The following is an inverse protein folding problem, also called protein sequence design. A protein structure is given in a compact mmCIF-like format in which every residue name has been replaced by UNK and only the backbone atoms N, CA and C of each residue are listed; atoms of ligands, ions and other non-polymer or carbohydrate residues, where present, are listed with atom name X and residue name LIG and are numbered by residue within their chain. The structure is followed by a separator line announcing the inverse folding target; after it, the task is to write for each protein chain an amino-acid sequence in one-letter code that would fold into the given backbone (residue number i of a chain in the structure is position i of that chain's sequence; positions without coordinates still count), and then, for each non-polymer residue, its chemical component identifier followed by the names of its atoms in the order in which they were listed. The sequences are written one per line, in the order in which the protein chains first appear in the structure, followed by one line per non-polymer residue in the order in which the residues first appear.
data_IF_615609626023
#
_entry.id   IF_615609626023
#
_cell.length_a   1.000
_cell.length_b   1.000
_cell.length_c   1.000
_cell.angle_alpha   90.00
_cell.angle_beta   90.00
_cell.angle_gamma   90.00
#
_symmetry.space_group_name_H-M   'P 1'
#
loop_
_entity.id
_entity.type
_entity.pdbx_description
1 polymer ?
#
# COMPACT_ATOMS: atom_id res chain seq x y z
N UNK A 1 32.25 14.18 1.26
CA UNK A 1 31.26 15.18 -0.23
C UNK A 1 29.97 15.82 0.45
N UNK A 2 30.05 16.97 0.79
CA UNK A 2 29.14 17.43 1.14
C UNK A 2 28.07 16.85 0.40
N UNK A 3 26.36 16.47 0.83
CA UNK A 3 25.59 16.15 -0.31
C UNK A 3 24.72 17.38 -0.71
N UNK A 4 24.67 17.92 -1.85
CA UNK A 4 24.18 18.84 -2.19
C UNK A 4 22.49 18.73 -2.31
N UNK A 5 21.79 19.05 -0.92
CA UNK A 5 20.74 19.09 -0.86
C UNK A 5 20.21 19.91 -1.64
N UNK A 6 20.70 20.99 -1.93
CA UNK A 6 19.46 22.06 -3.22
C UNK A 6 19.33 21.73 -3.96
N UNK A 7 20.80 20.87 -4.72
CA UNK A 7 20.38 20.89 -5.89
C UNK A 7 19.46 19.34 -5.84
N UNK A 8 19.80 18.60 -4.57
CA UNK A 8 18.55 17.59 -4.63
C UNK A 8 16.95 17.62 -4.64
N UNK A 9 16.93 19.08 -3.52
CA UNK A 9 15.62 19.52 -3.69
C UNK A 9 15.54 20.37 -4.99
N UNK A 10 15.84 21.07 -6.01
CA UNK A 10 15.73 21.44 -7.06
C UNK A 10 15.09 20.42 -8.41
N UNK A 11 15.96 19.10 -8.25
CA UNK A 11 15.55 18.25 -9.03
C UNK A 11 14.56 17.56 -8.54
N UNK A 12 14.00 17.34 -7.12
CA UNK A 12 12.71 16.74 -6.93
C UNK A 12 11.53 17.70 -7.51
N UNK A 13 11.69 19.03 -7.21
CA UNK A 13 10.78 20.27 -7.36
C UNK A 13 10.00 20.33 -8.48
N UNK A 14 11.34 20.26 -9.68
CA UNK A 14 10.77 20.21 -11.09
C UNK A 14 9.78 18.51 -11.39
N UNK A 15 10.55 17.09 -10.84
CA UNK A 15 10.62 16.19 -11.37
C UNK A 15 8.97 16.07 -10.72
N UNK A 16 9.00 16.18 -10.04
CA UNK A 16 7.35 16.14 -8.70
C UNK A 16 6.37 16.84 -9.56
N UNK A 17 6.39 17.55 -10.58
CA UNK A 17 5.37 18.18 -11.17
C UNK A 17 4.32 17.65 -11.46
N UNK A 18 4.29 16.14 -12.07
CA UNK A 18 3.44 15.47 -13.15
C UNK A 18 2.33 14.81 -11.31
N UNK A 19 2.84 14.42 -10.09
CA UNK A 19 2.38 14.50 -9.14
C UNK A 19 0.76 15.35 -8.99
N UNK A 20 0.58 16.41 -9.29
CA UNK A 20 -0.26 17.53 -8.97
C UNK A 20 -1.10 17.32 -10.21
N UNK A 21 -0.60 16.86 -11.60
CA UNK A 21 -1.27 16.68 -12.16
C UNK A 21 -2.23 14.99 -12.42
N UNK A 22 -1.55 14.58 -12.02
CA UNK A 22 -2.21 12.84 -11.67
C UNK A 22 -3.16 13.49 -9.81
N UNK A 23 -2.86 14.22 -9.39
CA UNK A 23 -3.69 14.54 -8.28
C UNK A 23 -4.91 15.01 -8.82
N UNK A 24 -5.09 16.24 -9.44
CA UNK A 24 -5.65 16.66 -10.42
C UNK A 24 -6.96 16.06 -10.80
N UNK A 25 -6.21 15.07 -11.92
CA UNK A 25 -6.85 14.45 -12.75
C UNK A 25 -7.81 13.26 -11.97
N UNK A 26 -7.65 12.69 -10.89
CA UNK A 26 -8.30 11.85 -10.09
C UNK A 26 -9.62 12.58 -8.88
N UNK A 27 -8.79 13.79 -8.71
CA UNK A 27 -9.90 13.96 -8.03
C UNK A 27 -11.27 14.70 -8.62
N UNK A 28 -11.22 14.73 -9.86
CA UNK A 28 -12.22 15.04 -10.75
C UNK A 28 -13.57 13.73 -10.52
N UNK A 29 -13.14 12.80 -10.08
CA UNK A 29 -13.79 11.67 -10.27
C UNK A 29 -14.20 11.31 -8.45
N UNK A 30 -12.72 11.12 -8.01
CA UNK A 30 -12.89 10.44 -6.22
C UNK A 30 -12.88 11.66 -5.13
N UNK A 31 -13.69 11.77 -4.63
CA UNK A 31 -14.60 12.42 -3.47
C UNK A 31 -13.95 12.21 -2.41
N UNK A 32 -13.17 13.07 -1.45
CA UNK A 32 -12.83 12.60 0.25
C UNK A 32 -12.13 11.79 0.60
N UNK A 33 -11.52 10.99 -0.61
CA UNK A 33 -9.85 10.27 -0.58
C UNK A 33 -8.56 10.69 -0.76
N UNK A 34 -8.38 11.47 -0.58
CA UNK A 34 -6.97 12.39 -0.95
C UNK A 34 -5.89 11.68 -0.06
N UNK A 35 -6.59 10.91 0.92
CA UNK A 35 -5.27 10.15 1.93
C UNK A 35 -5.11 9.13 1.50
N UNK A 36 -6.27 7.98 0.63
CA UNK A 36 -5.72 6.38 0.02
C UNK A 36 -5.22 7.14 -0.96
N UNK A 37 -5.65 8.14 -2.37
CA UNK A 37 -4.51 8.30 -3.25
C UNK A 37 -3.25 8.76 -2.87
N UNK A 38 -3.08 9.89 -1.86
CA UNK A 38 -1.44 9.62 -1.28
C UNK A 38 -1.03 8.29 -1.20
N UNK A 39 -1.61 7.26 -0.33
CA UNK A 39 -0.96 6.38 -0.05
C UNK A 39 -0.86 5.25 -1.20
N UNK A 40 -1.65 5.19 -2.27
CA UNK A 40 -1.36 4.68 -3.13
C UNK A 40 -0.29 5.23 -4.17
N UNK A 41 -0.06 6.91 -4.13
CA UNK A 41 1.02 7.00 -4.90
C UNK A 41 2.42 6.74 -4.08
N UNK A 42 2.53 6.51 -3.02
CA UNK A 42 3.11 6.54 -2.03
C UNK A 42 3.87 4.71 -2.27
N UNK A 43 2.79 3.99 -2.35
CA UNK A 43 3.25 2.49 -2.69
C UNK A 43 3.63 2.28 -3.90
N UNK A 44 3.20 3.40 -4.87
CA UNK A 44 3.43 3.44 -6.52
C UNK A 44 5.10 3.62 -6.70
N UNK A 45 5.35 4.77 -5.68
CA UNK A 45 6.94 5.29 -5.86
C UNK A 45 7.80 4.64 -4.67
N UNK A 46 7.29 3.74 -3.81
CA UNK A 46 7.95 3.26 -3.29
C UNK A 46 8.05 1.61 -3.47
N UNK A 47 7.53 1.33 -4.40
CA UNK A 47 7.20 0.19 -4.83
C UNK A 47 6.46 -1.20 -3.80
N UNK A 48 5.89 -0.62 -3.38
CA UNK A 48 5.33 -1.02 -2.08
C UNK A 48 3.71 -1.51 -2.25
N UNK A 49 3.37 -2.67 -2.13
CA UNK A 49 2.19 -3.16 -1.92
C UNK A 49 1.37 -2.69 -0.59
N UNK A 50 -0.01 -2.40 -1.08
CA UNK A 50 -1.36 -1.73 0.00
C UNK A 50 -2.25 -2.70 0.45
N UNK A 51 -2.67 -2.57 1.48
CA UNK A 51 -3.85 -3.50 2.39
C UNK A 51 -4.45 -2.42 2.78
N UNK A 52 -6.15 -2.69 2.29
CA UNK A 52 -7.08 -1.63 2.77
C UNK A 52 -8.38 -2.49 3.35
N UNK A 53 -8.58 -1.94 4.68
CA UNK A 53 -9.51 -2.92 5.99
C UNK A 53 -10.43 -1.41 5.45
N UNK A 54 -11.76 -1.65 4.98
CA UNK A 54 -12.34 -0.92 5.05
C UNK A 54 -14.03 -1.68 4.81
N UNK A 55 -15.07 -0.37 5.34
CA UNK A 55 -16.46 -0.78 4.30
C UNK A 55 -16.94 -0.93 2.66
N UNK A 56 -17.51 -1.76 2.89
CA UNK A 56 -18.20 -1.67 1.08
C UNK A 56 -18.40 -0.53 1.21
N UNK A 57 -18.34 -0.07 -0.67
CA UNK A 57 -19.75 0.71 -1.09
C UNK A 57 -18.17 1.96 -0.96
N UNK A 58 -16.81 2.30 -0.47
CA UNK A 58 -16.34 3.53 -0.61
C UNK A 58 -15.27 4.06 -2.19
N UNK A 59 -16.25 3.28 -2.99
CA UNK A 59 -15.25 3.53 -4.03
C UNK A 59 -14.35 3.09 -4.55
N UNK A 60 -13.51 2.36 -3.77
CA UNK A 60 -12.15 1.68 -4.26
C UNK A 60 -11.61 1.50 -5.62
N UNK A 61 -12.49 0.74 -6.00
CA UNK A 61 -12.67 0.36 -7.70
C UNK A 61 -12.69 1.21 -8.07
N UNK A 62 -13.25 2.35 -7.68
CA UNK A 62 -13.18 3.78 -9.03
C UNK A 62 -11.83 4.29 -8.70
N UNK A 63 -11.59 4.38 -7.33
CA UNK A 63 -10.24 5.11 -7.66
C UNK A 63 -8.99 4.35 -7.72
N UNK A 64 -8.49 3.01 -7.51
CA UNK A 64 -7.90 2.03 -8.63
C UNK A 64 -7.48 1.93 -9.72
N UNK A 65 -8.72 2.67 -10.45
CA UNK A 65 -9.26 2.56 -11.56
C UNK A 65 -8.93 3.93 -12.28
N UNK A 66 -9.63 4.53 -11.62
CA UNK A 66 -8.74 6.25 -12.15
C UNK A 66 -7.77 6.92 -12.11
N UNK A 67 -6.77 6.20 -11.31
CA UNK A 67 -5.54 6.29 -10.63
C UNK A 67 -4.72 5.58 -11.44
N UNK A 68 -4.86 3.99 -12.21
CA UNK A 68 -4.44 3.48 -13.25
C UNK A 68 -4.59 4.09 -14.33
N UNK A 69 -5.36 4.92 -14.89
CA UNK A 69 -6.10 5.49 -16.51
C UNK A 69 -5.37 6.63 -16.15
N UNK A 70 -5.26 7.65 -14.81
CA UNK A 70 -4.10 8.87 -15.54
C UNK A 70 -2.63 8.72 -15.65
N UNK A 71 -2.24 6.96 -15.24
CA UNK A 71 -0.91 6.61 -15.69
C UNK A 71 -0.61 5.91 -16.66
N UNK A 72 -1.83 5.21 -17.69
CA UNK A 72 -1.78 4.63 -19.05
C UNK A 72 -1.39 3.17 -18.28
N UNK A 73 -1.79 2.78 -17.39
CA UNK A 73 -1.26 1.58 -16.76
C UNK A 73 -2.43 0.36 -16.61
N UNK A 74 -2.26 -0.65 -17.09
CA UNK A 74 -3.27 -1.84 -16.92
C UNK A 74 -3.65 -1.77 -15.70
N UNK A 75 -4.93 -2.10 -15.39
CA UNK A 75 -5.91 -2.32 -14.07
C UNK A 75 -6.70 -3.60 -14.24
N UNK A 76 -6.39 -4.65 -13.08
CA UNK A 76 -7.29 -5.52 -13.41
C UNK A 76 -7.70 -5.58 -12.09
N UNK A 77 -9.44 -6.03 -12.10
CA UNK A 77 -10.13 -6.32 -10.83
C UNK A 77 -10.05 -7.80 -10.56
N UNK A 78 -9.75 -8.40 -9.55
CA UNK A 78 -10.03 -9.52 -8.86
C UNK A 78 -10.65 -9.76 -7.98
N UNK A 79 -11.38 -10.46 -8.15
CA UNK A 79 -12.53 -10.78 -6.97
C UNK A 79 -12.10 -12.17 -6.28
N UNK A 80 -11.51 -12.29 -4.84
CA UNK A 80 -11.46 -13.18 -4.29
C UNK A 80 -12.79 -14.18 -3.73
N UNK A 81 -13.04 -15.27 -3.99
CA UNK A 81 -13.55 -16.44 -3.80
C UNK A 81 -13.85 -17.50 -3.24
N UNK A 82 -14.07 -18.10 -2.50
CA UNK A 82 -13.88 -19.61 -1.50
C UNK A 82 -13.34 -20.65 -2.52
N UNK A 83 -14.02 -20.74 -4.28
CA UNK A 83 -14.05 -21.35 -4.97
C UNK A 83 -12.34 -21.05 -5.93
N UNK A 84 -12.16 -20.17 -5.79
CA UNK A 84 -10.81 -19.68 -6.63
C UNK A 84 -9.45 -20.03 -6.47
N UNK A 85 -8.61 -20.71 -7.66
CA UNK A 85 -7.86 -21.74 -7.68
C UNK A 85 -6.59 -20.51 -8.03
N UNK A 86 -5.11 -21.07 -7.25
CA UNK A 86 -3.96 -20.28 -7.65
C UNK A 86 -3.64 -20.23 -9.29
N UNK A 87 -4.28 -21.09 -10.02
CA UNK A 87 -3.91 -21.23 -11.25
C UNK A 87 -5.27 -19.78 -12.41
N UNK A 88 -6.01 -19.61 -11.35
CA UNK A 88 -6.47 -18.34 -12.18
C UNK A 88 -6.33 -17.13 -11.86
N UNK A 89 -5.41 -17.18 -10.91
CA UNK A 89 -4.41 -15.85 -10.59
C UNK A 89 -3.44 -15.66 -11.38
N UNK A 90 -2.57 -16.48 -11.60
CA UNK A 90 -0.92 -16.48 -12.07
C UNK A 90 -1.63 -17.22 -13.89
N UNK A 91 -2.48 -17.76 -14.07
CA UNK A 91 -2.73 -18.37 -15.22
C UNK A 91 -2.14 -20.17 -15.57
N UNK A 92 -2.58 -20.44 -16.75
CA UNK A 92 -2.11 -21.54 -17.06
C UNK A 92 -2.20 -22.34 -18.28
N UNK A 93 -2.05 -23.33 -18.38
CA UNK A 93 -1.42 -24.09 -19.77
C UNK A 93 -2.33 -24.78 -20.48
N UNK A 94 -2.90 -23.81 -21.73
CA UNK A 94 -4.40 -24.46 -22.64
C UNK A 94 -3.68 -24.97 -23.83
N UNK A 95 -4.07 -26.42 -23.91
CA UNK A 95 -3.53 -26.95 -25.16
C UNK A 95 -4.41 -26.22 -26.34
N UNK A 96 -3.67 -25.84 -27.17
CA UNK A 96 -4.10 -25.05 -28.25
C UNK A 96 -4.34 -26.73 -29.51
N UNK A 97 -5.67 -26.92 -29.53
CA UNK A 97 -6.09 -27.66 -30.54
C UNK A 97 -5.27 -27.96 -32.30
N UNK A 98 -5.09 -26.16 -32.71
CA UNK A 98 -5.07 -25.77 -34.11
C UNK A 98 -3.62 -26.32 -34.50
N UNK A 99 -2.75 -26.29 -33.29
CA UNK A 99 -1.18 -27.00 -33.35
C UNK A 99 -0.74 -28.11 -32.30
N UNK A 100 -1.72 -28.58 -31.83
CA UNK A 100 -1.19 -29.80 -31.19
C UNK A 100 -0.33 -29.22 -30.22
N UNK A 101 -0.21 -28.14 -29.31
CA UNK A 101 0.94 -27.75 -28.64
C UNK A 101 -0.07 -26.68 -27.32
N UNK A 102 0.72 -27.08 -26.83
CA UNK A 102 0.51 -26.37 -25.40
C UNK A 102 1.25 -25.02 -25.44
N UNK A 103 0.41 -24.12 -24.65
CA UNK A 103 0.31 -22.50 -25.00
C UNK A 103 -0.25 -22.14 -23.67
N UNK A 104 0.61 -21.06 -23.38
CA UNK A 104 0.27 -20.25 -21.75
C UNK A 104 -0.41 -19.52 -21.98
N UNK A 105 -1.69 -19.17 -21.21
CA UNK A 105 -2.10 -18.18 -20.88
C UNK A 105 -1.95 -17.51 -19.69
N UNK A 106 -1.76 -15.91 -19.70
CA UNK A 106 -1.13 -15.27 -18.89
C UNK A 106 -2.61 -15.38 -17.50
N UNK A 107 -2.62 -15.02 -16.50
CA UNK A 107 -3.52 -14.71 -15.50
C UNK A 107 -3.80 -13.26 -15.55
N UNK A 108 -4.90 -13.55 -14.66
CA UNK A 108 -5.13 -11.57 -14.34
C UNK A 108 -4.22 -10.65 -13.44
N UNK A 109 -3.34 -11.16 -12.97
CA UNK A 109 -1.97 -10.90 -12.66
C UNK A 109 -1.29 -9.93 -13.19
N UNK A 110 -1.45 -10.18 -14.31
CA UNK A 110 -0.34 -9.52 -15.29
C UNK A 110 -1.30 -8.31 -15.94
N UNK A 111 -1.22 -7.40 -14.55
CA UNK A 111 -1.46 -6.11 -15.17
C UNK A 111 -0.58 -4.76 -13.97
N UNK A 112 -0.24 -3.93 -14.42
CA UNK A 112 0.09 -2.72 -13.63
C UNK A 112 -0.12 -2.84 -12.05
N UNK A 113 -1.82 -2.47 -12.01
CA UNK A 113 -2.69 -1.99 -11.00
C UNK A 113 -3.93 -3.54 -10.63
N UNK A 114 -3.54 -3.99 -9.62
CA UNK A 114 -4.44 -4.79 -9.57
C UNK A 114 -4.95 -4.86 -7.94
N UNK A 115 -6.43 -4.66 -8.41
CA UNK A 115 -7.00 -4.60 -7.05
C UNK A 115 -7.60 -6.09 -6.83
N UNK A 116 -7.36 -6.56 -5.69
CA UNK A 116 -7.23 -7.80 -4.79
C UNK A 116 -8.54 -7.84 -3.94
N UNK A 117 -9.57 -7.77 -4.56
CA UNK A 117 -11.01 -8.01 -3.42
C UNK A 117 -11.13 -9.09 -2.60
N UNK A 118 -11.77 -8.57 -1.25
CA UNK A 118 -12.00 -9.90 -0.07
C UNK A 118 -10.53 -10.89 -0.63
N UNK A 119 -9.23 -10.48 -0.49
CA UNK A 119 -8.62 -11.60 -0.32
C UNK A 119 -8.72 -12.67 0.96
N UNK A 120 -9.51 -12.35 2.11
CA UNK A 120 -9.77 -13.01 3.46
C UNK A 120 -11.03 -14.20 2.93
N UNK A 121 -11.49 -14.11 1.67
CA UNK A 121 -12.55 -15.12 1.26
C UNK A 121 -12.20 -16.22 0.32
N UNK A 122 -10.88 -16.43 0.12
CA UNK A 122 -9.91 -17.19 -0.56
C UNK A 122 -9.37 -18.31 0.41
N UNK A 123 -9.08 -19.73 -0.36
CA UNK A 123 -8.09 -20.14 0.51
C UNK A 123 -6.74 -19.71 0.82
N UNK A 124 -5.96 -19.86 2.11
CA UNK A 124 -4.43 -20.12 2.08
C UNK A 124 -3.79 -19.71 1.25
N UNK A 125 -3.64 -21.15 0.06
CA UNK A 125 -2.97 -21.66 -1.07
C UNK A 125 -3.13 -20.19 -1.97
N UNK A 126 -4.51 -19.66 -2.47
CA UNK A 126 -4.89 -18.73 -3.35
C UNK A 126 -3.99 -17.10 -2.83
N UNK A 127 -4.43 -17.18 -1.42
CA UNK A 127 -3.68 -15.82 -0.94
C UNK A 127 -2.00 -15.68 -0.97
N UNK A 128 -1.36 -17.22 -0.93
CA UNK A 128 0.04 -17.76 -0.65
C UNK A 128 0.34 -17.25 -2.32
N UNK A 129 -0.60 -17.79 -3.59
CA UNK A 129 -0.24 -17.26 -4.92
C UNK A 129 0.07 -15.68 -4.88
N UNK A 130 -0.96 -15.35 -4.53
CA UNK A 130 -0.37 -13.47 -4.72
C UNK A 130 0.16 -12.77 -3.99
N UNK A 131 0.68 -13.34 -2.84
CA UNK A 131 1.86 -12.86 -2.18
C UNK A 131 3.00 -13.04 -2.68
N UNK A 132 3.24 -14.34 -2.77
CA UNK A 132 4.62 -14.83 -3.94
C UNK A 132 4.38 -13.86 -5.17
N UNK A 133 3.79 -13.24 -5.76
CA UNK A 133 3.94 -12.83 -6.77
C UNK A 133 4.25 -11.55 -6.24
N UNK A 134 3.70 -11.01 -5.62
CA UNK A 134 3.95 -9.57 -4.80
C UNK A 134 5.57 -9.39 -4.29
N UNK A 135 6.27 -10.52 -3.95
CA UNK A 135 7.24 -10.38 -3.50
C UNK A 135 8.83 -10.98 -4.31
N UNK A 136 8.10 -11.92 -5.31
CA UNK A 136 9.38 -12.24 -6.16
C UNK A 136 8.81 -11.79 -7.90
N UNK A 137 7.71 -10.70 -7.95
CA UNK A 137 7.73 -9.92 -8.67
C UNK A 137 7.62 -10.71 -10.46
N UNK A 138 7.28 -12.25 -9.97
CA UNK A 138 7.44 -13.00 -11.42
C UNK A 138 6.78 -14.56 -11.13
N UNK A 139 5.96 -14.77 -11.61
CA UNK A 139 5.39 -16.10 -12.06
C UNK A 139 5.31 -17.41 -12.70
N UNK A 140 5.76 -18.67 -12.09
CA UNK A 140 6.11 -19.64 -13.24
C UNK A 140 4.83 -20.32 -13.46
N UNK A 141 4.63 -20.39 -14.52
CA UNK A 141 3.44 -20.82 -15.36
C UNK A 141 4.20 -23.02 -15.98
N UNK A 142 3.52 -23.68 -15.74
CA UNK A 142 4.27 -24.65 -16.09
C UNK A 142 5.80 -24.81 -15.79
N UNK A 143 6.95 -24.92 -16.58
CA UNK A 143 8.13 -25.06 -16.86
C UNK A 143 9.11 -23.51 -17.05
N UNK A 144 7.96 -22.33 -17.60
CA UNK A 144 8.27 -21.18 -17.98
C UNK A 144 8.26 -19.79 -16.58
N UNK A 145 8.88 -19.25 -16.33
CA UNK A 145 8.99 -18.08 -15.29
C UNK A 145 8.71 -16.87 -16.36
N UNK A 146 8.15 -16.10 -15.77
CA UNK A 146 7.18 -14.68 -16.70
C UNK A 146 7.58 -13.51 -15.59
N UNK A 147 7.86 -12.65 -16.11
CA UNK A 147 8.22 -11.30 -14.92
C UNK A 147 7.00 -10.91 -15.01
N UNK A 148 6.29 -9.71 -14.10
CA UNK A 148 5.26 -9.16 -14.03
C UNK A 148 5.59 -7.76 -14.34
N UNK A 149 4.32 -7.28 -15.09
CA UNK A 149 4.47 -5.79 -16.02
C UNK A 149 5.14 -4.75 -14.48
N UNK A 150 6.34 -3.90 -14.77
CA UNK A 150 6.57 -2.58 -13.85
C UNK A 150 6.03 -0.98 -14.38
N UNK A 151 5.45 -0.44 -13.71
CA UNK A 151 5.07 -0.35 -12.46
C UNK A 151 4.02 -1.79 -12.01
N UNK A 152 4.08 -2.83 -11.11
CA UNK A 152 3.24 -3.64 -10.53
C UNK A 152 2.66 -3.02 -9.05
N UNK A 153 1.59 -2.73 -8.26
CA UNK A 153 0.68 -2.58 -6.89
C UNK A 153 -0.03 -3.34 -7.05
N UNK A 154 -0.61 -4.25 -6.00
CA UNK A 154 -1.64 -4.64 -5.29
C UNK A 154 -1.85 -4.09 -4.09
N UNK A 155 -3.20 -3.48 -4.96
CA UNK A 155 -4.36 -2.99 -3.33
C UNK A 155 -5.24 -4.06 -2.95
N UNK A 156 -4.89 -4.97 -2.22
CA UNK A 156 -5.78 -6.03 -1.68
C UNK A 156 -6.54 -5.41 -0.29
N UNK A 157 -7.92 -5.74 0.14
CA UNK A 157 -9.15 -5.38 0.57
C UNK A 157 -9.60 -6.49 1.46
N UNK A 158 -9.63 -6.25 2.79
CA UNK A 158 -10.51 -7.31 3.54
C UNK A 158 -11.21 -6.53 4.13
N UNK A 159 -12.47 -7.20 3.72
CA UNK A 159 -14.14 -6.52 5.12
C UNK A 159 -14.01 -7.34 6.14
N UNK A 160 -13.90 -6.43 7.26
CA UNK A 160 -13.88 -7.38 8.62
C UNK A 160 -14.77 -7.19 9.26
N UNK A 161 -16.08 -7.22 8.60
CA UNK A 161 -17.48 -7.70 9.15
C UNK A 161 -18.02 -8.88 8.77
N UNK A 162 -17.42 -9.88 7.77
CA UNK A 162 -17.82 -11.26 7.48
C UNK A 162 -16.98 -11.59 8.11
N UNK A 163 -18.31 -12.84 9.10
CA UNK A 163 -17.59 -13.72 9.78
C UNK A 163 -17.90 -15.27 9.43
N UNK A 164 -18.70 -15.41 8.22
CA UNK A 164 -18.62 -16.72 7.93
C UNK A 164 -17.85 -17.01 6.36
N UNK A 165 -17.49 -17.67 6.41
CA UNK A 165 -16.32 -18.95 5.47
C UNK A 165 -15.30 -17.59 4.89
N UNK A 166 -14.43 -16.33 6.05
CA UNK A 166 -13.20 -16.24 5.58
C UNK A 166 -12.09 -16.37 6.15
N UNK A 167 -11.66 -16.65 5.78
CA UNK A 167 -9.61 -16.97 5.90
C UNK A 167 -8.74 -15.76 6.55
N UNK A 168 -9.31 -15.40 8.01
CA UNK A 168 -7.62 -14.01 7.66
C UNK A 168 -6.49 -14.43 7.59
N UNK A 169 -5.86 -13.23 6.92
CA UNK A 169 -4.20 -13.43 6.82
C UNK A 169 -3.85 -13.59 7.59
N UNK A 170 -2.96 -14.54 8.37
CA UNK A 170 -1.96 -14.69 9.28
C UNK A 170 -0.94 -13.61 9.54
N UNK A 171 -0.52 -12.72 10.50
CA UNK A 171 0.24 -12.03 10.94
C UNK A 171 1.70 -11.80 9.83
N UNK A 172 2.33 -12.75 9.66
CA UNK A 172 3.56 -12.73 8.39
C UNK A 172 3.16 -12.77 7.27
N UNK A 173 1.87 -12.77 6.95
CA UNK A 173 1.40 -12.50 5.61
C UNK A 173 0.76 -11.23 5.34
N UNK A 174 0.20 -10.09 6.54
CA UNK A 174 0.29 -9.13 6.40
C UNK A 174 1.36 -8.14 6.53
N UNK A 175 2.72 -8.31 7.05
CA UNK A 175 3.50 -7.88 7.07
C UNK A 175 4.36 -7.76 5.49
N UNK A 176 3.82 -8.34 4.80
CA UNK A 176 4.39 -8.22 3.57
C UNK A 176 3.45 -7.22 2.77
N UNK A 177 2.45 -6.41 3.08
CA UNK A 177 1.86 -5.41 2.73
C UNK A 177 3.01 -4.33 3.54
N UNK A 178 2.96 -3.11 2.54
CA UNK A 178 3.92 -2.11 3.09
C UNK A 178 3.04 -1.22 3.92
N UNK A 179 1.96 -1.11 3.18
CA UNK A 179 0.96 -0.27 4.28
C UNK A 179 -0.34 -0.99 4.66
N UNK A 180 -1.22 -0.50 5.71
CA UNK A 180 -2.18 -1.21 5.91
C UNK A 180 -2.90 0.39 6.27
N UNK A 181 -4.06 0.63 5.64
CA UNK A 181 -5.15 1.76 5.58
C UNK A 181 -6.35 0.93 6.31
N UNK A 182 -6.59 2.57 7.14
CA UNK A 182 -8.19 2.24 7.81
C UNK A 182 -9.11 3.16 6.68
N UNK A 183 -10.09 2.98 6.11
CA UNK A 183 -10.28 3.80 5.58
C UNK A 183 -12.40 3.71 6.19
N UNK A 184 -13.03 4.78 6.84
CA UNK A 184 -13.76 4.92 7.24
C UNK A 184 -14.95 5.34 6.14
N UNK A 185 -16.30 5.58 6.53
CA UNK A 185 -17.30 6.54 5.99
C UNK A 185 -16.93 7.95 5.30
N UNK A 186 -17.69 8.08 4.30
CA UNK A 186 -16.84 9.73 3.80
C UNK A 186 -17.96 10.60 4.60
N UNK A 187 -17.64 12.02 5.01
CA UNK A 187 -18.25 12.74 5.60
C UNK A 187 -19.31 13.08 5.04
N UNK A 188 -20.36 14.28 5.71
CA UNK A 188 -21.80 14.21 5.23
C UNK A 188 -21.56 15.30 4.10
N UNK A 189 -20.78 16.27 4.02
CA UNK A 189 -19.95 16.96 2.33
C UNK A 189 -19.76 16.03 1.54
N UNK A 190 -18.85 15.31 1.79
CA UNK A 190 -17.87 14.30 0.93
C UNK A 190 -19.22 13.53 0.18
N UNK A 191 -20.03 12.73 1.30
CA UNK A 191 -21.28 12.06 0.70
C UNK A 191 -22.51 12.36 -0.40
N UNK A 192 -22.49 13.70 0.09
CA UNK A 192 -23.47 14.58 -0.40
C UNK A 192 -22.66 14.95 -2.58
N UNK A 193 -21.35 15.06 -2.33
CA UNK A 193 -20.76 15.38 -3.70
C UNK A 193 -20.64 13.98 -3.77
N UNK A 194 -20.26 12.88 -3.52
CA UNK A 194 -20.92 11.86 -4.00
C UNK A 194 -21.76 11.21 -4.61
N UNK A 195 -23.01 11.73 -3.88
CA UNK A 195 -24.22 11.39 -4.37
C UNK A 195 -24.83 12.29 -5.67
N UNK A 196 -24.49 13.62 -5.74
CA UNK A 196 -24.65 14.18 -6.48
C UNK A 196 -23.79 14.26 -8.09
N UNK A 197 -22.46 13.67 -7.68
CA UNK A 197 -21.87 13.20 -9.12
C UNK A 197 -22.46 11.88 -9.50
N UNK A 198 -22.42 11.08 -8.62
CA UNK A 198 -22.86 9.45 -8.92
C UNK A 198 -24.85 9.55 -9.74
N UNK A 199 -25.54 10.53 -8.65
CA UNK A 199 -26.44 10.59 -9.32
C UNK A 199 -26.83 11.32 -10.77
N UNK A 200 -25.43 11.98 -11.43
CA UNK A 200 -25.39 12.96 -12.50
C UNK A 200 -25.54 11.35 -13.80
N UNK A 201 -25.73 12.08 -14.60
CA UNK A 201 -26.04 11.14 -15.99
C UNK A 201 -24.39 10.72 -16.62
N UNK A 202 -23.30 11.94 -15.84
CA UNK A 202 -21.96 11.70 -16.75
C UNK A 202 -20.90 11.71 -15.80
N UNK A 203 -20.37 10.42 -15.62
CA UNK A 203 -18.85 10.47 -14.80
C UNK A 203 -18.17 11.17 -15.55
N UNK A 204 -17.00 12.08 -14.94
CA UNK A 204 -15.98 12.53 -15.81
C UNK A 204 -15.26 11.96 -16.45
N UNK A 205 -14.98 12.22 -17.36
CA UNK A 205 -13.86 11.46 -18.33
C UNK A 205 -12.54 12.15 -17.73
N UNK A 206 -11.36 11.10 -17.60
CA UNK A 206 -10.04 10.84 -16.85
C UNK A 206 -9.41 10.90 -17.91
N UNK A 207 -8.93 11.72 -18.44
CA UNK A 207 -7.29 11.90 -19.26
C UNK A 207 -6.50 11.26 -18.37
N UNK A 208 -5.19 10.67 -19.34
CA UNK A 208 -4.25 9.77 -19.53
C UNK A 208 -3.02 11.28 -19.18
N UNK A 209 -2.46 11.37 -18.21
CA UNK A 209 -1.44 12.64 -17.75
C UNK A 209 -0.23 12.07 -17.84
N UNK A 210 0.14 10.87 -17.62
CA UNK A 210 1.33 10.29 -17.38
C UNK A 210 1.86 8.93 -17.86
N UNK A 211 3.10 9.06 -18.24
CA UNK A 211 3.22 7.95 -18.86
C UNK A 211 3.94 6.61 -17.36
N UNK A 212 3.95 5.06 -17.96
CA UNK A 212 4.40 4.53 -16.63
C UNK A 212 6.13 4.78 -16.17
N UNK A 213 6.61 4.74 -17.83
CA UNK A 213 8.35 5.07 -17.22
C UNK A 213 8.13 5.96 -16.65
N UNK A 214 7.31 6.74 -16.49
CA UNK A 214 7.89 8.59 -15.71
C UNK A 214 7.86 8.07 -14.36
N UNK A 215 6.70 6.90 -13.92
CA UNK A 215 6.68 5.71 -12.32
C UNK A 215 7.67 5.71 -12.36
N UNK A 216 8.41 4.77 -12.91
CA UNK A 216 10.15 4.44 -12.41
C UNK A 216 10.44 5.17 -12.40
N UNK A 217 11.27 6.15 -13.30
CA UNK A 217 12.20 6.99 -13.03
C UNK A 217 11.90 7.98 -12.43
N UNK A 218 10.87 8.33 -11.49
CA UNK A 218 10.73 9.06 -10.28
C UNK A 218 11.15 7.92 -8.99
N UNK A 219 11.20 6.71 -8.94
CA UNK A 219 11.27 5.77 -7.95
C UNK A 219 12.43 5.86 -7.95
N UNK A 220 13.73 5.69 -8.92
CA UNK A 220 15.03 6.78 -8.49
C UNK A 220 15.46 7.69 -7.91
N UNK A 221 14.57 8.56 -8.12
CA UNK A 221 14.59 10.11 -7.49
C UNK A 221 14.25 9.93 -6.09
N UNK A 222 13.20 9.07 -5.91
CA UNK A 222 13.27 9.32 -4.25
C UNK A 222 13.87 8.48 -3.57
N UNK A 223 15.01 7.48 -3.94
CA UNK A 223 15.97 6.71 -3.63
C UNK A 223 17.33 7.71 -3.18
N UNK A 224 17.38 9.00 -4.01
CA UNK A 224 17.85 10.10 -3.84
C UNK A 224 17.51 10.75 -2.86
N UNK A 225 16.18 10.85 -2.40
CA UNK A 225 16.42 12.14 -1.19
C UNK A 225 16.83 11.67 -0.31
N UNK A 226 17.22 12.67 0.21
CA UNK A 226 17.83 12.99 1.25
C UNK A 226 17.55 12.25 3.42
N UNK A 227 18.12 11.76 3.93
CA UNK A 227 16.90 11.87 5.18
C UNK A 227 19.03 11.60 5.99
N UNK A 228 18.50 12.44 7.25
CA UNK A 228 19.59 12.69 7.92
C UNK A 228 19.53 11.08 9.21
N UNK A 229 21.34 10.80 9.98
CA UNK A 229 20.92 9.88 10.68
C UNK A 229 20.38 10.30 11.42
N UNK A 230 20.10 11.29 12.07
CA UNK A 230 19.23 11.68 13.26
C UNK A 230 17.83 11.13 13.31
N UNK A 231 16.90 11.40 11.85
CA UNK A 231 16.10 10.93 11.36
C UNK A 231 15.83 9.07 11.49
N UNK A 232 16.92 8.95 10.51
CA UNK A 232 17.21 6.97 10.73
C UNK A 232 17.12 7.07 12.08
N UNK A 233 18.09 7.00 13.10
CA UNK A 233 17.54 6.97 14.34
C UNK A 233 15.98 7.19 14.90
N UNK A 234 15.97 7.92 14.83
CA UNK A 234 14.08 8.15 15.22
C UNK A 234 13.57 6.97 14.67
N UNK A 235 13.48 6.88 13.33
CA UNK A 235 12.51 5.07 12.80
C UNK A 235 13.05 4.25 13.94
N UNK A 236 14.45 3.96 13.68
CA UNK A 236 14.78 3.12 14.12
C UNK A 236 14.25 2.95 15.88
N UNK A 237 14.62 4.04 16.87
CA UNK A 237 13.76 4.11 18.03
C UNK A 237 12.23 3.75 18.15
N UNK A 238 11.21 4.05 17.28
CA UNK A 238 10.28 3.71 16.62
C UNK A 238 9.74 2.44 16.92
N UNK A 239 10.73 1.76 16.25
CA UNK A 239 10.50 0.09 16.01
C UNK A 239 10.82 -0.32 17.22
N UNK A 240 12.11 0.12 17.69
CA UNK A 240 12.40 -0.55 19.08
C UNK A 240 11.68 -0.23 20.15
N UNK A 241 11.15 0.86 20.54
CA UNK A 241 9.96 1.00 21.30
C UNK A 241 8.27 0.37 21.24
N UNK A 242 8.45 -0.41 20.11
CA UNK A 242 7.66 -1.73 19.80
C UNK A 242 8.25 -3.16 20.34
N UNK A 243 8.94 -3.23 20.59
CA UNK A 243 9.95 -4.52 20.73
C UNK A 243 10.29 -4.28 22.34
N UNK A 244 10.92 -2.80 23.02
CA UNK A 244 11.76 -3.22 24.23
C UNK A 244 10.31 -1.76 25.07
N UNK A 245 9.87 -1.91 24.75
CA UNK A 245 9.08 -0.33 25.51
C UNK A 245 9.40 0.06 26.80
N UNK A 246 9.61 -0.41 27.66
CA UNK A 246 10.81 -0.81 28.68
C UNK A 246 11.36 0.42 28.84
N UNK A 247 12.38 0.42 27.93
CA UNK A 247 13.78 1.36 27.35
C UNK A 247 13.65 2.44 27.03
N UNK A 248 11.76 2.94 26.79
CA UNK A 248 11.57 4.19 26.14
C UNK A 248 10.67 4.45 27.00
N UNK A 249 10.51 4.31 28.21
CA UNK A 249 9.48 4.90 28.86
C UNK A 249 8.27 4.10 29.15
N UNK A 250 7.75 3.37 28.06
CA UNK A 250 6.64 2.97 27.98
C UNK A 250 6.36 1.50 28.85
N UNK A 251 6.75 1.76 30.14
CA UNK A 251 6.23 0.38 31.01
C UNK A 251 4.74 0.04 30.86
N UNK A 252 4.00 0.71 30.79
CA UNK A 252 2.54 0.49 30.38
C UNK A 252 2.08 -0.38 29.10
N UNK A 253 2.82 -0.78 28.49
CA UNK A 253 3.01 -1.04 27.26
C UNK A 253 3.56 -2.88 26.81
N UNK A 254 4.15 -2.72 27.88
CA UNK A 254 5.43 -4.15 28.29
C UNK A 254 4.76 -5.98 28.00
N UNK A 255 3.16 -5.41 28.60
CA UNK A 255 2.47 -6.79 28.84
C UNK A 255 1.66 -6.88 28.20
N UNK A 256 1.56 -5.69 27.39
CA UNK A 256 0.36 -5.33 26.49
C UNK A 256 0.73 -5.75 25.09
N UNK A 257 1.89 -5.94 24.66
CA UNK A 257 2.54 -6.37 23.03
C UNK A 257 3.14 -7.67 23.20
N UNK A 258 2.52 -8.58 22.33
CA UNK A 258 2.80 -9.76 22.49
C UNK A 258 4.41 -9.67 21.44
N UNK A 259 4.19 -8.74 19.97
CA UNK A 259 5.19 -8.88 19.12
C UNK A 259 5.37 -7.39 18.60
N UNK A 260 6.50 -7.00 18.68
CA UNK A 260 6.90 -5.70 18.11
C UNK A 260 6.74 -6.01 16.98
N UNK A 261 7.14 -4.46 15.98
CA UNK A 261 7.00 -4.10 14.63
C UNK A 261 8.40 -5.14 14.19
N UNK A 262 8.57 -5.65 12.78
CA UNK A 262 9.40 -6.36 12.24
C UNK A 262 10.58 -5.36 11.45
N UNK A 263 11.74 -6.07 11.11
CA UNK A 263 12.48 -4.87 10.41
C UNK A 263 12.21 -4.53 9.16
N UNK A 264 10.84 -4.82 8.68
CA UNK A 264 10.16 -4.52 6.96
C UNK A 264 9.64 -3.33 7.99
N UNK A 265 9.37 -3.14 9.13
CA UNK A 265 8.94 -1.93 9.33
C UNK A 265 9.95 -0.79 10.03
N UNK A 266 11.03 -0.53 10.07
CA UNK A 266 12.45 0.22 10.01
C UNK A 266 12.51 0.81 8.35
N UNK A 267 12.70 -0.51 7.32
CA UNK A 267 12.68 -0.47 5.84
C UNK A 267 11.88 0.49 5.45
N UNK A 268 10.50 -0.06 5.60
CA UNK A 268 9.37 0.50 4.52
C UNK A 268 9.36 2.25 5.41
N UNK A 269 9.36 2.22 6.83
CA UNK A 269 9.57 3.76 6.92
C UNK A 269 10.46 4.30 6.73
N UNK A 270 11.66 4.04 6.41
CA UNK A 270 12.51 5.03 5.62
C UNK A 270 12.07 5.55 3.86
N UNK A 271 11.81 4.13 3.56
CA UNK A 271 11.63 4.05 1.76
C UNK A 271 9.91 5.26 1.45
N UNK A 272 9.08 5.09 2.86
CA UNK A 272 7.82 5.46 2.76
C UNK A 272 8.04 7.14 3.11
N UNK A 273 8.62 7.52 4.08
CA UNK A 273 9.12 8.83 4.63
C UNK A 273 9.78 9.80 3.01
N UNK A 274 10.66 9.04 2.44
CA UNK A 274 11.14 9.56 1.57
C UNK A 274 10.09 9.47 -0.04
N UNK A 275 9.44 8.69 -0.01
CA UNK A 275 8.20 8.80 -1.01
C UNK A 275 7.38 9.93 -0.68
N UNK A 276 6.96 9.77 0.56
CA UNK A 276 6.06 11.42 1.34
C UNK A 276 6.92 12.76 1.35
N UNK A 277 7.80 12.69 1.47
CA UNK A 277 8.94 13.99 1.20
C UNK A 277 9.14 13.82 -0.39
N UNK A 278 9.30 12.93 -1.02
CA UNK A 278 8.98 13.47 -2.82
C UNK A 278 7.54 13.93 -3.10
N UNK A 279 6.42 13.41 -2.02
CA UNK A 279 5.13 13.92 -2.58
C UNK A 279 5.02 15.23 -2.26
N UNK A 280 5.58 15.88 -1.31
CA UNK A 280 6.05 17.35 -0.82
C UNK A 280 6.39 18.65 -1.37
N UNK A 281 7.48 17.63 -2.70
CA UNK A 281 8.38 18.59 -3.10
C UNK A 281 9.52 18.60 -2.96
N UNK A 282 9.98 18.13 -1.62
CA UNK A 282 11.26 18.21 -0.59
C UNK A 282 11.97 17.21 -0.90
N UNK A 283 13.43 17.72 -1.37
CA UNK A 283 14.94 16.95 -1.73
C UNK A 283 15.18 16.04 -0.06
N UNK A 284 14.49 16.21 0.96
CA UNK A 284 15.17 15.76 2.21
C UNK A 284 13.78 15.63 3.23
N UNK A 285 13.65 14.58 3.77
CA UNK A 285 13.05 13.82 4.81
C UNK A 285 12.75 14.69 6.07
N UNK A 286 11.94 15.00 6.92
CA UNK A 286 11.19 15.36 8.29
C UNK A 286 11.07 14.27 9.04
N UNK A 287 11.16 14.49 10.28
CA UNK A 287 10.71 13.67 11.21
C UNK A 287 9.00 13.54 11.33
N UNK A 288 8.18 14.37 10.77
CA UNK A 288 6.78 14.62 10.67
C UNK A 288 6.45 13.61 9.29
N UNK A 289 7.15 13.51 8.43
CA UNK A 289 7.08 12.38 7.73
C UNK A 289 6.75 11.18 7.92
N UNK A 290 7.77 10.66 8.76
CA UNK A 290 7.65 9.62 9.64
C UNK A 290 6.60 9.55 9.92
N UNK A 291 6.05 10.42 10.80
CA UNK A 291 4.83 10.27 11.69
C UNK A 291 3.67 10.25 10.67
N UNK A 292 3.73 10.87 9.87
CA UNK A 292 2.55 10.83 8.85
C UNK A 292 2.34 9.25 8.41
N UNK A 293 3.39 8.93 7.89
CA UNK A 293 3.30 7.43 7.72
C UNK A 293 3.04 6.21 8.86
N UNK A 294 3.65 6.63 9.55
CA UNK A 294 4.05 5.42 10.54
C UNK A 294 2.79 4.83 10.94
N UNK A 295 1.63 5.54 11.34
CA UNK A 295 0.61 4.62 11.81
C UNK A 295 -0.15 3.51 10.79
N UNK A 296 0.35 3.96 9.35
CA UNK A 296 -0.09 3.04 8.32
C UNK A 296 0.93 1.61 8.08
N UNK A 297 2.08 2.16 8.74
CA UNK A 297 2.95 0.46 8.33
C UNK A 297 2.53 0.33 9.98
N UNK A 298 2.66 0.69 11.10
CA UNK A 298 2.74 -0.11 12.32
C UNK A 298 2.22 -0.81 12.48
N UNK A 299 0.83 -0.36 12.65
CA UNK A 299 -1.05 -0.89 12.85
C UNK A 299 -0.67 -2.27 12.42
N UNK A 300 -0.60 -2.85 11.56
CA UNK A 300 -0.47 -4.32 11.54
C UNK A 300 0.66 -5.04 11.52
N UNK A 301 1.87 -4.59 12.08
CA UNK A 301 3.32 -5.17 12.54
C UNK A 301 3.30 -5.22 13.81
N UNK A 302 2.01 -4.69 14.75
CA UNK A 302 1.95 -5.11 16.36
C UNK A 302 1.12 -5.93 16.28
N UNK A 303 1.15 -7.02 17.24
CA UNK A 303 0.52 -8.14 17.66
C UNK A 303 0.45 -7.54 19.25
N UNK A 304 -0.51 -7.61 19.67
CA UNK A 304 -1.20 -7.19 21.16
C UNK A 304 -1.69 -8.52 21.74
N UNK A 305 -1.23 -8.53 23.32
CA UNK A 305 -1.51 -9.54 23.94
C UNK A 305 -2.92 -9.80 24.25
N UNK A 306 -3.56 -11.19 24.75
CA UNK A 306 -5.20 -11.43 24.93
C UNK A 306 -5.29 -10.43 26.24
N UNK A 307 -4.60 -9.86 27.03
CA UNK A 307 -5.08 -9.24 28.46
C UNK A 307 -5.19 -7.46 27.33
N UNK A 308 -4.51 -7.83 26.52
CA UNK A 308 -4.85 -6.29 25.97
C UNK A 308 -5.63 -6.01 24.91
N UNK A 309 -6.29 -7.14 24.45
CA UNK A 309 -7.29 -7.32 24.03
C UNK A 309 -8.60 -7.05 24.69
N UNK A 310 -8.84 -7.74 26.20
CA UNK A 310 -9.55 -7.73 27.72
C UNK A 310 -9.52 -6.09 27.74
N UNK A 311 -8.41 -5.61 27.66
CA UNK A 311 -8.40 -3.94 28.29
C UNK A 311 -9.22 -3.28 26.94
N UNK A 312 -9.80 -3.71 26.13
CA UNK A 312 -9.84 -2.87 24.41
C UNK A 312 -8.71 -2.21 24.26
N UNK A 313 -7.37 -2.49 24.09
CA UNK A 313 -5.91 -2.06 23.53
C UNK A 313 -5.92 -2.71 22.08
N UNK A 314 -5.89 -1.73 21.23
CA UNK A 314 -5.46 -2.25 19.86
C UNK A 314 -4.74 -1.71 19.81
N UNK A 315 -3.64 -2.58 18.56
CA UNK A 315 -2.93 -2.23 17.98
C UNK A 315 -2.36 -0.81 17.80
N UNK A 316 -3.56 0.03 17.03
CA UNK A 316 -3.80 1.21 16.73
C UNK A 316 -3.34 2.36 18.44
N UNK A 317 -3.49 1.84 19.17
CA UNK A 317 -3.30 2.60 20.56
C UNK A 317 -2.36 2.38 21.16
N UNK A 318 -1.46 1.26 20.96
CA UNK A 318 0.10 1.16 20.95
C UNK A 318 0.90 2.10 20.30
N UNK A 319 0.65 2.24 18.75
CA UNK A 319 1.35 2.72 17.81
C UNK A 319 0.87 4.41 18.23
N UNK A 320 -0.15 5.04 18.42
CA UNK A 320 -0.72 6.20 18.99
C UNK A 320 0.46 6.43 20.02
N UNK A 321 0.43 5.54 20.85
CA UNK A 321 1.10 5.91 22.45
C UNK A 321 2.49 6.12 21.75
N UNK A 322 3.08 4.84 21.11
CA UNK A 322 4.69 5.04 20.55
C UNK A 322 5.19 6.27 19.63
N UNK A 323 4.55 6.74 19.15
CA UNK A 323 4.35 7.55 18.03
C UNK A 323 4.74 9.20 18.63
N UNK A 324 3.83 9.27 19.97
CA UNK A 324 3.58 10.50 20.53
C UNK A 324 4.56 10.78 21.64
N UNK A 325 5.27 9.36 22.34
CA UNK A 325 6.34 9.20 23.67
C UNK A 325 7.77 9.21 22.60
N UNK A 326 7.81 9.05 21.62
CA UNK A 326 9.18 9.28 21.26
C UNK A 326 9.41 10.58 20.44
N UNK A 327 10.72 11.35 21.35
CA UNK A 327 10.79 12.52 21.22
C UNK A 327 11.25 12.94 19.51
N UNK A 328 10.94 14.01 19.04
CA UNK A 328 11.32 14.23 17.60
C UNK A 328 12.78 14.88 17.56
N UNK A 329 13.66 14.31 16.95
CA UNK A 329 15.36 15.21 17.25
C UNK A 329 15.83 16.34 16.76
#
# INVERSE_FOLDING_TARGET
MAIDIQAINKKIEQESEFIEQITNEVSKVIVGQKYMIERLLIGLLSNGHVLLEGVPGLAKTMAVKTLSSTIQTKFQRLQFTPDLLPADLIGTLIYDQRNGKFTTKKGPIFANMVLADEINRSPAKVQSALLEAMMERQVTIGETTYPLDDPFLVLATQNPIEQEGTYPLPEAQVDRFMLKLSIGYPNKEEEMEIMRRMAGKAVPEVNSVVDPARIIAARSLVDEVYIDEKVERYIIDIVFATRTPKEYGLDDLQDLIAFGASPRASINLHIASKAHAFLRRRGYVTPEDVRAIGFDILRHRILVTYEAEAEEVSSEDVVRKVLNKIEVP
#
